data_IF_607679654242
#
_entry.id   IF_607679654242
#
_cell.length_a   1.000
_cell.length_b   1.000
_cell.length_c   1.000
_cell.angle_alpha   90.00
_cell.angle_beta   90.00
_cell.angle_gamma   90.00
#
_symmetry.space_group_name_H-M   'P 1'
#
loop_
_entity.id
_entity.type
_entity.pdbx_description
1 polymer ?
#
# COMPACT_ATOMS: atom_id res chain seq x y z
N UNK A 1 -10.52 0.38 18.27
CA UNK A 1 -9.10 0.87 18.35
C UNK A 1 -8.95 1.25 16.61
N UNK A 2 -8.83 2.11 16.01
CA UNK A 2 -8.43 3.16 14.81
C UNK A 2 -7.17 2.55 14.40
N UNK A 3 -7.17 1.74 13.19
CA UNK A 3 -5.94 1.51 12.45
C UNK A 3 -5.84 2.21 11.03
N UNK A 4 -4.48 2.99 10.36
CA UNK A 4 -4.29 3.61 9.42
C UNK A 4 -3.62 2.83 8.69
N UNK A 5 -3.97 2.02 7.31
CA UNK A 5 -3.04 0.97 6.76
C UNK A 5 -2.78 1.90 5.33
N UNK A 6 -1.67 1.97 5.37
CA UNK A 6 -0.86 2.95 3.82
C UNK A 6 -0.71 2.33 3.10
N UNK A 7 -0.88 2.16 1.69
CA UNK A 7 -0.94 1.51 0.45
C UNK A 7 -0.50 2.38 -0.79
N UNK A 8 0.03 1.72 -1.54
CA UNK A 8 0.23 2.17 -2.77
C UNK A 8 -0.91 2.47 -3.79
N UNK A 9 -1.37 3.01 -4.65
CA UNK A 9 -2.28 3.70 -5.81
C UNK A 9 -3.08 2.50 -7.03
N UNK A 10 -1.79 1.95 -6.89
CA UNK A 10 -2.21 0.94 -7.75
C UNK A 10 -3.59 0.01 -7.59
N UNK A 11 -4.06 -0.41 -8.54
CA UNK A 11 -5.42 -1.13 -8.40
C UNK A 11 -4.89 -2.61 -7.68
N UNK A 12 -3.87 -2.75 -8.04
CA UNK A 12 -3.34 -4.20 -7.30
C UNK A 12 -3.29 -4.42 -5.97
N UNK A 13 -2.53 -3.12 -5.42
CA UNK A 13 -2.37 -3.11 -4.25
C UNK A 13 -3.58 -2.35 -3.24
N UNK A 14 -4.62 -1.34 -3.68
CA UNK A 14 -5.99 -1.33 -3.40
C UNK A 14 -6.48 -2.60 -3.37
N UNK A 15 -6.32 -3.71 -4.30
CA UNK A 15 -6.74 -5.16 -4.04
C UNK A 15 -6.79 -5.70 -2.92
N UNK A 16 -4.89 -5.93 -2.80
CA UNK A 16 -4.57 -6.48 -1.67
C UNK A 16 -4.55 -6.10 -0.42
N UNK A 17 -5.01 -4.75 -0.45
CA UNK A 17 -5.27 -3.98 0.83
C UNK A 17 -6.53 -4.78 1.63
N UNK A 18 -7.56 -4.27 0.77
CA UNK A 18 -8.99 -4.76 0.73
C UNK A 18 -9.01 -5.63 1.17
N UNK A 19 -8.41 -6.98 0.88
CA UNK A 19 -8.66 -8.35 0.94
C UNK A 19 -8.12 -8.30 2.56
N UNK A 20 -6.72 -7.65 2.99
CA UNK A 20 -6.11 -7.39 4.70
C UNK A 20 -7.11 -6.99 5.88
N UNK A 21 -8.05 -5.59 4.97
CA UNK A 21 -9.26 -5.21 6.04
C UNK A 21 -10.28 -5.95 5.93
N UNK A 22 -10.77 -7.34 4.90
CA UNK A 22 -11.51 -8.07 5.41
C UNK A 22 -11.44 -9.06 6.20
N UNK A 23 -10.61 -9.51 6.02
CA UNK A 23 -10.00 -10.57 7.06
C UNK A 23 -9.78 -9.62 8.66
N UNK A 24 -9.28 -8.68 9.08
CA UNK A 24 -8.86 -8.16 10.10
C UNK A 24 -10.64 -7.48 10.70
N UNK A 25 -11.34 -7.05 9.98
CA UNK A 25 -13.07 -7.06 9.80
C UNK A 25 -13.43 -8.22 10.73
N UNK A 26 -13.20 -9.33 9.95
CA UNK A 26 -14.19 -10.87 10.31
C UNK A 26 -13.59 -11.21 11.75
N UNK A 27 -11.92 -10.94 11.68
CA UNK A 27 -11.55 -11.32 13.17
C UNK A 27 -11.48 -10.57 14.68
N UNK A 28 -11.38 -9.31 13.99
CA UNK A 28 -11.83 -7.95 15.26
C UNK A 28 -12.73 -6.83 14.80
N UNK A 29 -14.05 -7.40 14.47
CA UNK A 29 -15.20 -6.32 14.13
C UNK A 29 -14.83 -4.66 14.27
N UNK A 30 -14.32 -4.44 16.14
CA UNK A 30 -14.02 -3.52 16.17
C UNK A 30 -12.92 -2.23 16.45
N UNK A 31 -11.74 -3.15 15.40
CA UNK A 31 -10.82 -2.48 14.81
C UNK A 31 -11.64 -1.91 13.60
N UNK A 32 -11.57 -0.24 13.45
CA UNK A 32 -11.73 0.69 12.10
C UNK A 32 -10.46 0.70 11.31
N UNK A 33 -10.35 0.52 10.37
CA UNK A 33 -9.23 0.17 9.32
C UNK A 33 -9.64 1.06 8.09
N UNK A 34 -8.51 2.58 8.30
CA UNK A 34 -8.77 3.70 7.98
C UNK A 34 -7.37 3.40 6.48
N UNK A 35 -7.68 2.92 5.31
CA UNK A 35 -6.82 3.36 4.03
C UNK A 35 -6.33 4.39 3.56
N UNK A 36 -5.31 4.76 3.66
CA UNK A 36 -4.36 5.99 3.03
C UNK A 36 -3.88 5.51 1.76
N UNK A 37 -3.53 5.89 1.01
CA UNK A 37 -2.70 5.46 -0.16
C UNK A 37 -1.57 6.42 -0.33
N UNK A 38 -0.23 5.95 -0.15
CA UNK A 38 0.69 6.73 0.00
C UNK A 38 1.37 6.73 -1.70
N UNK A 39 1.53 7.78 -2.00
CA UNK A 39 2.86 7.68 -2.98
C UNK A 39 4.47 7.26 -3.10
N UNK A 40 4.78 6.50 -3.46
CA UNK A 40 6.55 6.24 -3.74
C UNK A 40 7.18 6.73 -4.68
N UNK A 41 8.43 6.45 -4.50
CA UNK A 41 9.38 7.11 -5.27
C UNK A 41 9.26 6.35 -6.60
N UNK A 42 9.03 4.95 -7.01
CA UNK A 42 8.72 4.15 -7.94
C UNK A 42 7.16 4.91 -8.63
N UNK A 43 6.37 5.24 -7.80
CA UNK A 43 4.99 5.42 -8.56
C UNK A 43 5.45 6.79 -9.27
N UNK A 44 6.20 7.82 -9.24
CA UNK A 44 6.70 8.65 -9.67
C UNK A 44 7.92 8.33 -11.11
N UNK A 45 8.64 7.57 -10.57
CA UNK A 45 9.75 7.28 -11.27
C UNK A 45 9.66 6.17 -12.32
N UNK A 46 8.11 5.66 -13.25
CA UNK A 46 7.55 4.96 -14.00
C UNK A 46 8.28 5.03 -15.36
N UNK A 47 9.58 5.80 -15.65
CA UNK A 47 9.71 5.92 -17.25
C UNK A 47 11.03 5.57 -16.62
N UNK A 48 12.07 5.38 -15.74
CA UNK A 48 13.10 5.02 -15.49
C UNK A 48 13.63 3.59 -15.15
N UNK A 49 14.22 2.88 -15.78
CA UNK A 49 14.46 1.33 -15.53
C UNK A 49 14.96 1.23 -14.08
N UNK A 50 14.24 -0.25 -13.43
CA UNK A 50 14.04 -0.75 -12.04
C UNK A 50 16.10 -0.53 -11.97
N UNK A 51 16.92 -1.15 -13.01
CA UNK A 51 18.01 -1.16 -12.91
C UNK A 51 19.09 0.26 -12.66
N UNK A 52 18.66 1.50 -13.26
CA UNK A 52 18.97 2.51 -13.29
C UNK A 52 18.73 3.40 -12.03
N UNK A 53 17.74 3.13 -11.05
CA UNK A 53 17.32 3.52 -9.61
C UNK A 53 18.09 3.25 -8.77
N UNK A 54 18.86 2.13 -8.78
CA UNK A 54 20.14 1.61 -7.75
C UNK A 54 18.96 0.76 -6.47
N UNK A 55 17.71 0.16 -6.92
CA UNK A 55 17.55 -1.03 -6.14
C UNK A 55 16.86 -1.37 -4.91
N UNK A 56 17.22 -0.36 -4.14
CA UNK A 56 16.33 -0.56 -2.43
C UNK A 56 15.42 0.89 -2.20
N UNK A 57 14.22 0.39 -1.36
CA UNK A 57 13.00 0.73 -1.18
C UNK A 57 12.02 1.74 -2.20
N UNK A 58 12.39 1.79 -3.43
CA UNK A 58 11.81 1.88 -4.59
C UNK A 58 9.97 1.94 -4.15
N UNK A 59 9.84 1.15 -4.23
CA UNK A 59 8.00 1.48 -3.96
C UNK A 59 7.61 1.03 -2.54
N UNK A 60 8.57 1.44 -1.14
CA UNK A 60 8.22 0.82 0.30
C UNK A 60 8.49 2.89 0.69
N UNK A 61 9.75 2.91 0.45
CA UNK A 61 9.61 4.50 0.75
C UNK A 61 8.95 5.77 0.24
#
# INVERSE_FOLDING_TARGET
>A
MNIKIGTRGSSLALAQTNSVVEKIQKAAPEIIAEITVIKTSGDIMQDVSLAQIGGQGVFVK
#
